data_IF_983955933949
#
_entry.id   IF_983955933949
#
_cell.length_a   1.000
_cell.length_b   1.000
_cell.length_c   1.000
_cell.angle_alpha   90.00
_cell.angle_beta   90.00
_cell.angle_gamma   90.00
#
_symmetry.space_group_name_H-M   'P 1'
#
loop_
_entity.id
_entity.type
_entity.pdbx_description
1 polymer ?
#
# COMPACT_ATOMS: atom_id res chain seq x y z
N UNK A 1 -10.10 1.36 25.55
CA UNK A 1 -10.11 0.69 24.54
C UNK A 1 -10.43 1.52 22.93
N UNK A 2 -9.85 0.99 22.23
CA UNK A 2 -10.30 1.83 21.09
C UNK A 2 -10.74 0.59 20.35
N UNK A 3 -11.99 1.18 18.92
CA UNK A 3 -12.79 0.75 18.36
C UNK A 3 -12.16 -0.09 17.36
N UNK A 4 -11.86 -1.53 17.04
CA UNK A 4 -11.60 -2.61 15.96
C UNK A 4 -12.02 -2.09 15.13
N UNK A 5 -12.76 -1.24 14.65
CA UNK A 5 -13.41 -1.39 13.50
C UNK A 5 -13.06 0.20 12.86
N UNK A 6 -11.90 1.02 13.44
CA UNK A 6 -11.51 2.42 13.01
C UNK A 6 -10.04 1.92 12.03
N UNK A 7 -10.04 0.54 11.59
CA UNK A 7 -8.49 0.01 10.49
C UNK A 7 -8.57 0.55 9.38
N UNK A 8 -9.31 0.55 8.31
CA UNK A 8 -9.52 1.29 6.82
C UNK A 8 -9.03 2.72 6.62
N UNK A 9 -8.23 2.71 5.82
CA UNK A 9 -7.45 3.69 5.45
C UNK A 9 -7.80 3.89 3.85
N UNK A 10 -8.08 4.90 3.54
CA UNK A 10 -8.54 5.29 1.86
C UNK A 10 -7.40 5.75 1.61
N UNK A 11 -6.45 5.49 0.55
CA UNK A 11 -5.37 6.24 0.30
C UNK A 11 -5.70 6.21 -1.23
N UNK A 12 -6.21 7.59 -2.19
CA UNK A 12 -5.50 8.46 -3.36
C UNK A 12 -3.96 8.36 -3.71
N UNK A 13 -3.68 7.49 -4.85
CA UNK A 13 -2.39 7.74 -5.33
C UNK A 13 -2.52 7.94 -6.30
N UNK A 14 -1.79 9.19 -7.06
CA UNK A 14 -1.37 9.48 -8.60
C UNK A 14 -0.61 8.74 -8.91
N UNK A 15 -0.47 8.24 -10.26
CA UNK A 15 0.61 6.91 -10.90
C UNK A 15 1.48 8.07 -11.67
N UNK A 16 3.05 7.49 -11.24
CA UNK A 16 3.67 8.36 -11.45
C UNK A 16 4.72 7.40 -13.11
N UNK A 17 4.87 7.93 -14.25
CA UNK A 17 5.37 7.25 -15.37
C UNK A 17 6.40 6.46 -15.24
N UNK A 18 7.40 7.04 -14.26
CA UNK A 18 8.95 6.37 -14.28
C UNK A 18 8.80 5.09 -13.01
N UNK A 19 7.79 5.12 -12.00
CA UNK A 19 7.62 3.44 -10.85
C UNK A 19 6.06 3.37 -10.49
N UNK A 20 5.26 4.03 -11.41
CA UNK A 20 3.76 3.34 -10.99
C UNK A 20 3.55 3.94 -9.94
N UNK A 21 2.90 3.59 -9.13
CA UNK A 21 2.53 3.68 -8.12
C UNK A 21 3.59 3.71 -6.84
N UNK A 22 4.35 3.03 -6.64
CA UNK A 22 5.84 2.37 -5.85
C UNK A 22 5.77 1.83 -4.69
N UNK A 23 5.09 0.59 -4.98
CA UNK A 23 4.78 -0.31 -4.09
C UNK A 23 4.95 -1.69 -4.55
N UNK A 24 5.01 -2.47 -3.94
CA UNK A 24 5.33 -4.14 -4.02
C UNK A 24 4.09 -4.79 -3.49
N UNK A 25 3.71 -6.10 -4.38
CA UNK A 25 2.54 -6.39 -2.97
C UNK A 25 2.95 -8.25 -3.02
N UNK A 26 2.61 -8.63 -1.84
CA UNK A 26 3.11 -10.13 -1.31
C UNK A 26 1.93 -10.72 -1.19
N UNK A 27 1.74 -12.16 -1.50
CA UNK A 27 0.40 -12.96 -1.10
C UNK A 27 -0.72 -12.16 -2.05
N UNK A 28 -1.97 -12.59 -2.12
CA UNK A 28 -2.84 -13.10 -2.85
C UNK A 28 -3.41 -14.52 -3.21
N UNK A 29 -4.08 -14.62 -4.33
CA UNK A 29 -5.08 -16.22 -4.61
C UNK A 29 -3.41 -17.15 -4.94
N UNK A 30 -3.53 -18.04 -4.32
CA UNK A 30 -2.77 -19.33 -4.55
C UNK A 30 -1.48 -19.13 -3.54
N UNK A 31 -1.40 -17.73 -2.91
CA UNK A 31 -0.33 -17.60 -1.53
C UNK A 31 -1.21 -18.17 -0.31
N UNK A 32 -0.39 -18.22 0.96
CA UNK A 32 -1.20 -18.39 2.41
C UNK A 32 -0.96 -17.41 2.80
N UNK A 33 -0.39 -16.53 2.36
CA UNK A 33 -0.68 -14.98 2.72
C UNK A 33 -1.60 -13.73 1.69
N UNK A 34 -2.71 -13.42 2.70
CA UNK A 34 -3.23 -11.85 1.91
C UNK A 34 -2.63 -11.16 1.27
N UNK A 35 -3.26 -10.23 0.30
CA UNK A 35 -2.50 -9.42 -0.63
C UNK A 35 -1.75 -8.39 0.49
N UNK A 36 -0.36 -7.75 0.79
CA UNK A 36 -0.26 -7.19 1.61
C UNK A 36 1.01 -6.23 1.32
N UNK A 37 0.97 -4.71 1.37
CA UNK A 37 2.51 -4.12 0.82
C UNK A 37 3.57 -4.71 1.57
N UNK A 38 4.01 -4.82 1.00
CA UNK A 38 5.70 -5.25 0.90
C UNK A 38 6.96 -4.29 1.16
N UNK A 39 6.80 -3.12 0.06
CA UNK A 39 8.27 -2.84 0.28
C UNK A 39 7.61 -1.32 -0.64
N UNK A 40 8.21 -0.54 -0.46
CA UNK A 40 7.46 1.14 -0.90
C UNK A 40 8.80 1.42 -1.25
N UNK A 41 8.68 2.26 -2.53
CA UNK A 41 9.90 3.25 -3.09
C UNK A 41 10.07 4.37 -2.67
N UNK A 42 11.20 4.50 -2.53
CA UNK A 42 11.41 6.20 -1.84
C UNK A 42 11.53 7.29 -2.50
N UNK A 43 10.71 8.52 -2.63
CA UNK A 43 10.26 9.64 -3.15
C UNK A 43 9.09 8.88 -4.12
N UNK A 44 8.59 8.04 -4.24
CA UNK A 44 7.21 7.86 -5.07
C UNK A 44 6.50 8.20 -4.46
N UNK A 45 4.96 7.80 -5.12
CA UNK A 45 3.39 8.43 -4.56
C UNK A 45 3.27 7.68 -3.39
N UNK A 46 3.47 6.40 -3.01
CA UNK A 46 3.00 5.78 -2.33
C UNK A 46 3.82 6.18 -0.43
N UNK A 47 5.19 6.49 -1.04
CA UNK A 47 5.85 7.00 -0.24
C UNK A 47 5.44 8.92 0.57
N UNK A 48 4.83 9.48 -0.68
CA UNK A 48 4.50 10.82 0.05
C UNK A 48 3.41 10.74 0.23
N UNK A 49 2.38 9.86 0.48
CA UNK A 49 1.39 9.66 0.96
C UNK A 49 0.63 10.25 2.02
N UNK A 50 1.22 9.89 2.98
CA UNK A 50 1.46 9.95 4.28
C UNK A 50 0.17 10.41 5.04
N UNK A 51 -0.77 9.37 4.53
CA UNK A 51 -1.81 9.06 5.55
C UNK A 51 -1.76 8.60 7.18
#
# INVERSE_FOLDING_TARGET
MADPRSGVKYVHLKRSETCGFGFSILGGAGSDLPPIVYDIIEGSPAAKSHQ
#
